data_IF_834552695842
#
_entry.id   IF_834552695842
#
_cell.length_a   1.000
_cell.length_b   1.000
_cell.length_c   1.000
_cell.angle_alpha   90.00
_cell.angle_beta   90.00
_cell.angle_gamma   90.00
#
_symmetry.space_group_name_H-M   'P 1'
#
loop_
_entity.id
_entity.type
_entity.pdbx_description
1 polymer ?
#
# COMPACT_ATOMS: atom_id res chain seq x y z
N UNK A 1 -13.54 -14.75 -2.71
CA UNK A 1 -14.33 -13.80 -3.56
C UNK A 1 -13.67 -12.59 -3.92
N UNK A 2 -12.18 -12.28 -3.92
CA UNK A 2 -10.87 -11.69 -4.52
C UNK A 2 -10.81 -12.02 -5.43
N UNK A 3 -10.12 -13.12 -5.39
CA UNK A 3 -8.91 -13.54 -6.71
C UNK A 3 -10.40 -13.78 -8.11
N UNK A 4 -11.57 -13.96 -7.50
CA UNK A 4 -12.75 -14.20 -9.10
C UNK A 4 -13.21 -12.72 -9.65
N UNK A 5 -12.55 -11.97 -8.79
CA UNK A 5 -12.95 -10.39 -9.27
C UNK A 5 -11.50 -9.49 -9.44
N UNK A 6 -10.55 -10.05 -9.62
CA UNK A 6 -8.88 -10.05 -10.40
C UNK A 6 -8.60 -8.52 -9.32
N UNK A 7 -9.00 -8.09 -7.93
CA UNK A 7 -8.15 -7.57 -7.36
C UNK A 7 -6.60 -7.59 -7.13
N UNK A 8 -6.34 -6.83 -7.39
CA UNK A 8 -4.83 -7.26 -7.44
C UNK A 8 -4.04 -6.57 -6.16
N UNK A 9 -4.69 -5.77 -5.37
CA UNK A 9 -4.21 -5.17 -4.29
C UNK A 9 -5.36 -5.47 -3.33
N UNK A 10 -5.44 -5.61 -1.80
CA UNK A 10 -6.12 -5.37 -0.74
C UNK A 10 -5.64 -5.43 0.58
N UNK A 11 -6.02 -4.68 1.08
CA UNK A 11 -5.41 -4.17 2.81
C UNK A 11 -6.34 -4.81 3.84
N UNK A 12 -5.92 -5.96 4.91
CA UNK A 12 -6.48 -6.00 5.67
C UNK A 12 -6.17 -5.92 7.08
N UNK A 13 -6.95 -4.91 7.91
CA UNK A 13 -6.97 -4.74 9.27
C UNK A 13 -7.40 -5.58 10.19
N UNK A 14 -6.30 -6.47 10.93
CA UNK A 14 -7.01 -7.30 12.21
C UNK A 14 -6.34 -6.74 13.54
N UNK A 15 -7.69 -6.10 13.70
CA UNK A 15 -8.17 -5.64 14.55
C UNK A 15 -7.50 -6.17 15.77
N UNK A 16 -7.80 -7.53 16.55
CA UNK A 16 -7.48 -8.48 17.72
C UNK A 16 -6.02 -8.71 17.79
N UNK A 17 -5.03 -8.63 16.22
CA UNK A 17 -3.67 -9.02 16.44
C UNK A 17 -2.75 -7.36 16.27
N UNK A 18 -3.83 -6.65 16.68
CA UNK A 18 -3.56 -5.12 16.05
C UNK A 18 -2.23 -5.25 14.69
N UNK A 19 -2.84 -5.68 13.52
CA UNK A 19 -1.90 -5.53 12.78
C UNK A 19 -2.36 -5.62 11.27
N UNK A 20 -1.88 -4.78 10.41
CA UNK A 20 -2.27 -4.38 9.17
C UNK A 20 -1.45 -5.46 8.37
N UNK A 21 -2.18 -5.81 7.36
CA UNK A 21 -1.51 -7.14 6.14
C UNK A 21 -1.94 -6.77 4.86
N UNK A 22 -1.07 -6.19 3.95
CA UNK A 22 -0.91 -5.54 2.73
C UNK A 22 -1.18 -7.21 1.91
N UNK A 23 -2.25 -7.91 0.59
CA UNK A 23 -1.64 -8.53 -0.22
C UNK A 23 -1.63 -8.32 -1.31
N UNK A 24 -0.87 -8.52 -2.42
CA UNK A 24 -0.86 -8.51 -3.67
C UNK A 24 -1.03 -9.78 -4.34
N UNK A 25 -1.69 -9.61 -5.70
CA UNK A 25 -1.68 -10.60 -6.40
C UNK A 25 -0.52 -11.01 -7.47
N UNK A 26 0.61 -11.45 -6.92
CA UNK A 26 1.48 -12.24 -8.07
C UNK A 26 1.09 -13.54 -8.50
N UNK A 27 0.96 -13.40 -9.42
CA UNK A 27 1.04 -14.90 -10.59
C UNK A 27 -0.11 -15.67 -10.30
N UNK A 28 -0.94 -15.15 -9.97
CA UNK A 28 -2.02 -15.66 -9.34
C UNK A 28 -2.78 -16.31 -8.07
N UNK A 29 -1.42 -15.79 -7.21
CA UNK A 29 -1.42 -16.29 -5.83
C UNK A 29 -1.10 -14.96 -5.06
N UNK A 30 -2.34 -14.81 -3.77
CA UNK A 30 -1.85 -13.55 -2.85
C UNK A 30 -0.89 -13.09 -1.72
N UNK A 31 -0.04 -12.85 -2.49
CA UNK A 31 1.16 -12.80 -1.37
C UNK A 31 1.53 -11.66 -0.68
N UNK A 32 1.80 -11.99 1.09
CA UNK A 32 1.55 -10.57 1.87
C UNK A 32 2.98 -9.65 1.12
N UNK A 33 2.79 -8.43 1.31
CA UNK A 33 3.75 -7.13 1.27
C UNK A 33 4.66 -7.11 2.68
N UNK A 34 5.81 -7.06 2.44
CA UNK A 34 6.52 -7.02 3.96
C UNK A 34 7.28 -5.51 3.52
N UNK A 35 6.76 -4.63 5.35
CA UNK A 35 7.13 -3.47 4.97
C UNK A 35 8.65 -3.80 5.05
N UNK A 36 9.25 -2.05 4.02
CA UNK A 36 10.77 -1.65 4.22
C UNK A 36 11.00 -1.88 5.65
N UNK A 37 12.39 -1.49 5.69
CA UNK A 37 13.54 -0.94 6.99
C UNK A 37 12.15 0.01 8.05
N UNK A 38 12.02 1.41 7.51
CA UNK A 38 11.30 2.84 7.91
C UNK A 38 9.89 1.63 8.38
N UNK A 39 9.55 0.99 8.33
CA UNK A 39 8.25 -0.08 8.58
C UNK A 39 6.73 0.37 7.35
N UNK A 40 7.32 0.27 5.91
CA UNK A 40 6.30 1.17 5.43
C UNK A 40 5.71 0.38 3.77
N UNK A 41 4.85 0.06 4.24
CA UNK A 41 4.25 -0.59 3.05
C UNK A 41 4.33 0.34 2.30
N UNK A 42 4.59 -0.22 0.61
CA UNK A 42 4.08 0.37 -0.68
C UNK A 42 3.55 -0.48 -1.87
N UNK A 43 2.93 0.24 -2.14
CA UNK A 43 1.71 -0.26 -3.31
C UNK A 43 2.58 -0.52 -4.91
N UNK A 44 2.55 -1.67 -5.11
CA UNK A 44 2.55 -2.69 -6.73
C UNK A 44 1.93 -1.53 -7.84
N UNK A 45 1.14 -1.38 -7.60
CA UNK A 45 -0.18 -0.85 -8.80
C UNK A 45 -0.59 0.60 -8.75
N UNK A 46 0.03 1.25 -7.58
CA UNK A 46 -0.29 2.38 -7.23
C UNK A 46 0.93 3.04 -6.67
N UNK A 47 1.85 3.45 -7.75
CA UNK A 47 3.50 4.01 -7.12
C UNK A 47 2.97 5.51 -6.09
N UNK A 48 3.62 5.41 -5.37
CA UNK A 48 3.15 6.48 -4.27
C UNK A 48 2.41 6.60 -3.30
N UNK A 49 1.42 5.42 -3.44
CA UNK A 49 0.68 4.77 -2.02
C UNK A 49 1.39 4.04 -1.51
N UNK A 50 1.75 4.76 -0.09
CA UNK A 50 2.74 4.21 1.04
C UNK A 50 2.17 4.52 2.39
N UNK A 51 2.28 3.27 3.36
CA UNK A 51 1.33 3.25 4.28
C UNK A 51 2.44 2.92 5.72
N UNK A 52 2.60 4.09 6.29
CA UNK A 52 3.37 4.01 7.59
C UNK A 52 2.55 2.85 8.53
N UNK A 53 3.01 1.62 8.82
CA UNK A 53 2.33 0.68 9.33
C UNK A 53 2.19 0.91 11.09
N UNK A 54 2.95 1.42 11.80
CA UNK A 54 2.72 1.50 13.14
C UNK A 54 2.00 2.93 13.30
N UNK A 55 2.02 3.78 12.27
CA UNK A 55 1.17 5.18 12.72
C UNK A 55 -0.32 4.88 11.99
N UNK A 56 -0.38 4.05 11.40
CA UNK A 56 -1.54 3.20 10.83
C UNK A 56 -2.45 2.27 11.97
N UNK A 57 -1.25 1.77 12.87
CA UNK A 57 -2.19 1.25 13.61
C UNK A 57 -2.13 2.38 15.16
N UNK A 58 -1.58 3.02 15.64
CA UNK A 58 -1.60 3.85 16.40
C UNK A 58 -1.82 5.26 16.33
N UNK A 59 -3.47 4.70 14.97
CA UNK A 59 -4.38 5.88 14.61
C UNK A 59 -3.60 7.44 13.87
N UNK A 60 -2.05 7.68 14.38
CA UNK A 60 -1.61 8.83 13.63
C UNK A 60 -1.85 9.13 12.00
N UNK A 61 -3.40 9.79 11.76
CA UNK A 61 -3.38 9.86 10.35
C UNK A 61 -2.30 10.51 10.29
N UNK A 62 -2.32 11.77 10.25
CA UNK A 62 -1.17 12.63 9.85
C UNK A 62 -0.20 12.20 9.68
N UNK A 63 0.94 11.63 10.50
CA UNK A 63 1.86 10.85 9.84
C UNK A 63 1.84 9.67 8.97
N UNK A 64 0.72 8.99 8.30
CA UNK A 64 0.29 8.41 7.55
C UNK A 64 0.39 8.96 6.87
N UNK A 65 -0.54 10.29 6.39
CA UNK A 65 -0.53 11.29 4.99
C UNK A 65 0.45 11.63 5.04
N UNK A 66 1.15 11.86 5.82
CA UNK A 66 2.85 12.90 5.40
C UNK A 66 3.40 11.40 4.58
N UNK A 67 3.61 10.44 4.70
CA UNK A 67 4.34 9.61 4.23
C UNK A 67 3.30 9.16 2.83
N UNK A 68 2.40 9.25 2.78
CA UNK A 68 1.88 9.47 1.38
C UNK A 68 2.57 10.34 0.45
N UNK A 69 2.08 11.77 1.28
CA UNK A 69 3.00 12.85 0.39
C UNK A 69 4.37 12.80 -0.20
N UNK A 70 5.06 11.85 0.59
CA UNK A 70 6.50 11.43 0.07
C UNK A 70 6.27 10.82 -1.46
N UNK A 71 5.56 9.84 -1.56
CA UNK A 71 5.33 8.80 -1.72
C UNK A 71 4.91 9.21 -3.41
N UNK A 72 3.85 10.53 -3.66
CA UNK A 72 3.11 11.03 -4.54
C UNK A 72 4.15 11.76 -4.94
N UNK A 73 5.00 13.02 -4.42
CA UNK A 73 6.30 13.38 -4.94
C UNK A 73 7.54 12.69 -5.78
N UNK A 74 6.93 11.15 -5.54
CA UNK A 74 8.45 10.53 -6.57
C UNK A 74 8.20 10.50 -8.04
N UNK A 75 9.22 10.57 -8.60
CA UNK A 75 9.68 10.64 -10.06
C UNK A 75 8.41 8.98 -10.58
N UNK A 76 8.40 7.75 -9.94
CA UNK A 76 7.68 6.68 -9.91
C UNK A 76 5.85 7.08 -9.67
N UNK A 77 5.52 8.12 -9.11
CA UNK A 77 4.00 8.34 -9.14
C UNK A 77 3.97 9.28 -10.29
N UNK A 78 4.91 9.98 -10.94
CA UNK A 78 4.88 10.85 -11.94
C UNK A 78 4.52 10.55 -13.43
N UNK A 79 5.71 9.22 -13.09
CA UNK A 79 5.30 8.55 -14.76
C UNK A 79 4.07 7.56 -14.29
N UNK A 80 3.54 7.06 -13.31
CA UNK A 80 2.01 6.25 -13.48
C UNK A 80 0.82 7.52 -13.69
N UNK A 81 1.14 8.96 -13.34
CA UNK A 81 -0.03 9.53 -13.78
C UNK A 81 -0.12 10.14 -15.25
N UNK A 82 1.37 10.21 -15.49
CA UNK A 82 1.53 10.19 -17.32
C UNK A 82 0.76 9.03 -17.84
N UNK A 83 1.19 7.54 -17.44
CA UNK A 83 0.72 6.85 -18.33
C UNK A 83 -0.97 6.74 -18.13
N UNK A 84 -1.80 7.41 -17.02
CA UNK A 84 -2.60 7.18 -16.92
C UNK A 84 -4.09 8.09 -17.90
N UNK A 85 -3.02 8.97 -17.80
CA UNK A 85 -3.92 10.49 -18.95
C UNK A 85 -3.54 10.09 -20.63
N UNK A 86 -2.67 9.21 -21.31
CA UNK A 86 -2.89 8.55 -22.39
C UNK A 86 -3.64 7.36 -22.58
#
# INVERSE_FOLDING_TARGET
MYRRNGVQEYVVWQLYENQVVWFILQAGHYVALTPDDDGILRSRVFPGLWLAVNDLLAGNLAQVLAIVQQGVQTDEHNAFIQKMKA
#
